data_IF_203190860702
#
_entry.id   IF_203190860702
#
_cell.length_a   1.000
_cell.length_b   1.000
_cell.length_c   1.000
_cell.angle_alpha   90.00
_cell.angle_beta   90.00
_cell.angle_gamma   90.00
#
_symmetry.space_group_name_H-M   'P 1'
#
loop_
_entity.id
_entity.type
_entity.pdbx_description
1 polymer ?
#
# COMPACT_ATOMS: atom_id res chain seq x y z
N UNK A 1 -38.12 -25.93 -86.87
CA UNK A 1 -36.83 -26.60 -87.03
C UNK A 1 -36.97 -28.37 -86.96
N UNK A 2 -37.05 -28.91 -87.46
CA UNK A 2 -37.08 -30.71 -86.87
C UNK A 2 -36.00 -30.96 -86.41
N UNK A 3 -36.47 -31.51 -85.09
CA UNK A 3 -35.49 -32.25 -84.10
C UNK A 3 -35.13 -33.65 -84.82
N UNK A 4 -34.14 -34.42 -84.81
CA UNK A 4 -33.49 -35.55 -84.94
C UNK A 4 -33.62 -35.95 -83.76
N UNK A 5 -34.08 -37.10 -83.84
CA UNK A 5 -33.55 -38.64 -82.77
C UNK A 5 -32.92 -39.37 -82.56
N UNK A 6 -32.18 -39.52 -81.82
CA UNK A 6 -30.53 -39.87 -81.51
C UNK A 6 -31.04 -41.67 -81.95
N UNK A 7 -30.61 -42.65 -82.95
CA UNK A 7 -30.65 -43.98 -83.27
C UNK A 7 -30.47 -44.83 -82.79
N UNK A 8 -29.70 -44.52 -80.89
CA UNK A 8 -29.41 -44.98 -80.13
C UNK A 8 -29.86 -45.76 -78.59
N UNK A 9 -30.67 -44.09 -78.25
CA UNK A 9 -31.25 -43.91 -77.10
C UNK A 9 -32.58 -42.78 -77.45
N UNK A 10 -33.10 -42.74 -78.46
CA UNK A 10 -34.09 -41.98 -78.95
C UNK A 10 -34.56 -40.46 -78.89
N UNK A 11 -33.06 -40.13 -77.75
CA UNK A 11 -33.14 -38.50 -77.16
C UNK A 11 -33.70 -37.60 -78.34
N UNK A 12 -34.31 -36.20 -78.36
CA UNK A 12 -34.48 -35.27 -79.34
C UNK A 12 -32.85 -34.91 -79.11
N UNK A 13 -32.21 -34.41 -80.53
CA UNK A 13 -30.91 -33.74 -80.86
C UNK A 13 -30.89 -32.51 -81.24
N UNK A 14 -30.75 -31.17 -80.67
CA UNK A 14 -30.26 -29.60 -81.80
C UNK A 14 -29.91 -30.13 -82.92
N UNK A 15 -30.34 -29.52 -83.69
CA UNK A 15 -29.62 -29.72 -85.07
C UNK A 15 -28.10 -29.17 -85.02
N UNK A 16 -27.39 -29.63 -85.67
CA UNK A 16 -25.62 -29.79 -86.17
C UNK A 16 -24.79 -30.05 -85.03
N UNK A 17 -25.82 -31.07 -84.21
CA UNK A 17 -25.07 -31.32 -82.49
C UNK A 17 -23.79 -32.62 -83.50
N UNK A 18 -22.57 -32.47 -83.22
CA UNK A 18 -21.98 -33.92 -83.64
C UNK A 18 -21.77 -35.16 -82.87
N UNK A 19 -22.30 -35.37 -81.51
CA UNK A 19 -22.70 -35.78 -80.86
C UNK A 19 -24.22 -35.92 -79.92
N UNK A 20 -24.63 -37.17 -79.42
CA UNK A 20 -26.03 -37.10 -78.84
C UNK A 20 -25.24 -36.97 -77.27
N UNK A 21 -26.33 -35.64 -76.68
CA UNK A 21 -25.97 -34.82 -75.44
C UNK A 21 -25.83 -35.93 -74.45
N UNK A 22 -27.30 -36.91 -74.42
CA UNK A 22 -27.62 -37.67 -73.58
C UNK A 22 -26.65 -39.23 -73.50
N UNK A 23 -26.39 -39.48 -74.33
CA UNK A 23 -25.30 -40.40 -74.54
C UNK A 23 -24.29 -40.93 -75.22
N UNK A 24 -23.70 -39.98 -75.63
CA UNK A 24 -22.59 -39.59 -76.07
C UNK A 24 -21.82 -40.50 -77.40
N UNK A 25 -23.06 -41.06 -77.88
CA UNK A 25 -22.71 -41.64 -79.54
C UNK A 25 -22.85 -40.49 -80.84
N UNK A 26 -21.42 -40.68 -81.06
CA UNK A 26 -21.13 -39.72 -82.24
C UNK A 26 -22.21 -40.24 -83.17
N UNK A 27 -22.59 -39.27 -84.19
CA UNK A 27 -23.57 -38.88 -85.23
C UNK A 27 -22.99 -39.16 -86.48
N UNK A 28 -23.08 -40.25 -86.98
CA UNK A 28 -21.94 -40.12 -87.84
C UNK A 28 -22.85 -39.64 -89.59
N UNK A 29 -21.81 -38.78 -90.05
CA UNK A 29 -22.63 -37.77 -90.90
C UNK A 29 -22.99 -38.28 -92.28
N UNK A 30 -23.35 -39.59 -92.42
CA UNK A 30 -23.72 -40.39 -93.77
C UNK A 30 -25.20 -40.11 -94.39
N UNK A 31 -25.21 -39.32 -95.16
CA UNK A 31 -26.03 -39.64 -96.34
C UNK A 31 -27.60 -38.39 -95.63
N UNK A 32 -27.52 -37.34 -95.95
CA UNK A 32 -28.67 -36.38 -95.95
C UNK A 32 -28.54 -36.15 -97.90
N UNK A 33 -29.36 -37.01 -98.81
CA UNK A 33 -29.60 -36.85 -99.99
C UNK A 33 -30.69 -35.66 -99.84
N UNK A 34 -30.41 -34.48 -99.93
CA UNK A 34 -31.68 -33.24 -100.31
C UNK A 34 -31.49 -33.83 -101.93
N UNK A 35 -32.85 -34.14 -102.39
CA UNK A 35 -33.40 -34.62 -102.88
C UNK A 35 -33.79 -33.11 -103.71
N UNK A 36 -33.20 -32.39 -104.08
CA UNK A 36 -33.75 -31.25 -104.88
C UNK A 36 -34.32 -31.13 -106.00
N UNK A 37 -36.13 -31.41 -106.07
CA UNK A 37 -36.73 -31.28 -107.28
C UNK A 37 -36.32 -30.14 -107.61
N UNK A 38 -35.66 -29.97 -108.92
CA UNK A 38 -36.33 -28.99 -109.93
C UNK A 38 -36.81 -29.40 -110.61
N UNK A 39 -38.13 -28.72 -111.05
CA UNK A 39 -39.27 -28.89 -111.95
C UNK A 39 -38.31 -28.38 -113.70
N UNK A 40 -38.20 -29.78 -114.33
CA UNK A 40 -38.34 -30.26 -115.17
C UNK A 40 -38.32 -29.15 -116.06
N UNK A 41 -38.41 -27.61 -116.50
CA UNK A 41 -38.73 -26.43 -117.48
C UNK A 41 -38.22 -27.29 -118.59
N UNK A 42 -39.24 -27.36 -119.46
CA UNK A 42 -38.96 -28.24 -120.93
C UNK A 42 -38.43 -26.89 -121.86
N UNK A 43 -37.30 -26.18 -121.65
CA UNK A 43 -36.54 -25.00 -121.91
C UNK A 43 -36.74 -25.49 -124.17
N UNK A 44 -36.88 -26.66 -124.38
CA UNK A 44 -36.93 -27.18 -126.22
C UNK A 44 -37.64 -26.53 -126.66
N UNK A 45 -39.11 -26.15 -126.33
CA UNK A 45 -40.40 -25.26 -126.63
C UNK A 45 -39.96 -24.09 -127.04
N UNK A 46 -39.55 -23.33 -125.83
CA UNK A 46 -38.98 -21.79 -126.39
C UNK A 46 -38.06 -21.44 -127.59
N UNK A 47 -37.04 -21.93 -127.47
CA UNK A 47 -36.01 -22.00 -128.13
C UNK A 47 -36.50 -22.51 -130.50
N UNK A 48 -37.48 -22.71 -130.00
CA UNK A 48 -37.76 -23.39 -131.76
C UNK A 48 -38.36 -22.25 -132.51
N UNK A 49 -38.84 -20.89 -131.99
CA UNK A 49 -39.01 -19.72 -132.85
C UNK A 49 -37.96 -18.50 -133.31
N UNK A 50 -36.79 -18.54 -132.64
CA UNK A 50 -35.55 -17.81 -133.18
C UNK A 50 -34.20 -18.53 -133.76
N UNK A 51 -34.59 -19.57 -134.60
CA UNK A 51 -33.56 -19.91 -135.13
C UNK A 51 -32.64 -19.30 -136.39
N UNK A 52 -33.68 -18.15 -136.86
CA UNK A 52 -33.38 -17.37 -137.90
C UNK A 52 -32.35 -16.41 -137.82
N UNK A 53 -32.31 -15.80 -135.87
CA UNK A 53 -31.69 -14.49 -135.65
C UNK A 53 -30.20 -15.10 -134.87
N UNK A 54 -29.83 -16.28 -135.24
CA UNK A 54 -28.73 -16.98 -134.11
C UNK A 54 -27.46 -16.52 -134.33
N UNK A 55 -27.32 -15.56 -135.46
CA UNK A 55 -25.95 -14.96 -135.75
C UNK A 55 -25.30 -13.90 -135.31
N UNK A 56 -26.24 -13.21 -134.76
CA UNK A 56 -26.41 -11.68 -134.24
C UNK A 56 -26.79 -11.65 -132.75
N UNK A 57 -27.97 -12.66 -131.88
CA UNK A 57 -28.27 -12.42 -130.95
C UNK A 57 -27.38 -12.94 -129.77
N UNK A 58 -26.54 -14.28 -129.92
CA UNK A 58 -25.59 -14.92 -129.00
C UNK A 58 -24.90 -13.81 -128.42
N UNK A 59 -23.83 -13.23 -129.74
CA UNK A 59 -23.07 -11.99 -128.88
C UNK A 59 -23.38 -10.47 -128.86
N UNK A 60 -24.42 -10.24 -129.07
CA UNK A 60 -25.47 -9.46 -128.36
C UNK A 60 -25.80 -9.79 -126.96
N UNK A 61 -26.07 -10.81 -126.76
CA UNK A 61 -26.65 -11.06 -125.49
C UNK A 61 -25.37 -11.36 -124.76
N UNK A 62 -24.49 -11.70 -125.06
CA UNK A 62 -22.79 -12.09 -123.87
C UNK A 62 -22.57 -10.51 -123.75
N UNK A 63 -22.39 -9.88 -125.07
CA UNK A 63 -22.46 -8.50 -124.57
C UNK A 63 -22.76 -7.73 -123.38
N UNK A 64 -24.15 -7.94 -123.79
CA UNK A 64 -24.71 -7.10 -122.65
C UNK A 64 -25.08 -7.96 -121.36
N UNK A 65 -24.60 -8.89 -121.31
CA UNK A 65 -24.10 -9.55 -119.78
C UNK A 65 -22.86 -9.62 -119.48
N UNK A 66 -22.03 -9.29 -120.28
CA UNK A 66 -20.73 -8.39 -119.60
C UNK A 66 -20.77 -6.73 -119.11
N UNK A 67 -21.61 -6.59 -120.42
CA UNK A 67 -21.59 -4.59 -119.80
C UNK A 67 -22.30 -4.72 -118.77
N UNK A 68 -23.57 -5.77 -118.40
CA UNK A 68 -24.16 -5.85 -116.75
C UNK A 68 -23.28 -6.04 -115.68
N UNK A 69 -22.55 -7.11 -115.65
CA UNK A 69 -21.57 -7.73 -115.54
C UNK A 69 -20.82 -6.42 -114.75
N UNK A 70 -20.04 -5.91 -115.52
CA UNK A 70 -19.05 -4.76 -115.10
C UNK A 70 -19.76 -3.24 -114.49
N UNK A 71 -21.17 -3.34 -114.94
CA UNK A 71 -22.04 -1.84 -114.31
C UNK A 71 -22.30 -2.59 -112.75
N UNK A 72 -22.89 -3.76 -112.60
CA UNK A 72 -22.71 -4.89 -110.88
C UNK A 72 -21.60 -5.03 -110.85
N UNK A 73 -20.58 -4.94 -111.18
CA UNK A 73 -19.01 -5.13 -110.35
C UNK A 73 -18.60 -3.76 -109.96
N UNK A 74 -18.75 -2.78 -110.90
CA UNK A 74 -17.79 -1.59 -110.27
C UNK A 74 -18.15 -1.30 -108.84
N UNK A 75 -19.14 -1.29 -108.12
CA UNK A 75 -19.35 -0.66 -106.94
C UNK A 75 -18.86 -1.27 -106.13
N UNK A 76 -19.45 -2.19 -106.46
CA UNK A 76 -18.30 -3.45 -105.19
C UNK A 76 -16.56 -3.45 -105.24
N UNK A 77 -16.22 -3.41 -106.50
CA UNK A 77 -14.38 -2.91 -106.39
C UNK A 77 -14.33 -1.94 -105.66
N UNK A 78 -15.49 -0.44 -105.93
CA UNK A 78 -15.22 0.53 -105.36
C UNK A 78 -15.23 0.31 -103.67
N UNK A 79 -16.51 -0.30 -102.68
CA UNK A 79 -16.51 -0.59 -101.72
C UNK A 79 -15.32 -1.43 -101.11
N UNK A 80 -14.82 -2.29 -101.83
CA UNK A 80 -13.38 -3.30 -101.73
C UNK A 80 -12.34 -2.70 -101.35
N UNK A 81 -12.12 -1.80 -101.86
CA UNK A 81 -10.64 -1.40 -102.19
C UNK A 81 -10.93 0.36 -101.06
N UNK A 82 -12.35 0.38 -100.64
CA UNK A 82 -12.18 1.54 -99.38
C UNK A 82 -12.27 0.58 -98.05
N UNK A 83 -12.47 -0.27 -98.26
CA UNK A 83 -12.39 -1.08 -96.76
C UNK A 83 -11.16 -1.88 -96.50
N UNK A 84 -10.36 -2.06 -97.92
CA UNK A 84 -8.66 -2.17 -97.78
C UNK A 84 -7.96 -0.92 -96.95
N UNK A 85 -8.37 0.10 -97.70
CA UNK A 85 -7.81 1.51 -97.22
C UNK A 85 -8.17 1.29 -96.00
N UNK A 86 -9.23 1.72 -95.24
CA UNK A 86 -9.67 1.80 -93.55
C UNK A 86 -8.86 0.60 -93.00
N UNK A 87 -9.18 -0.76 -93.12
CA UNK A 87 -8.50 -1.40 -92.59
C UNK A 87 -6.88 -0.81 -92.31
N UNK A 88 -6.13 -0.68 -93.39
CA UNK A 88 -4.70 -0.19 -93.56
C UNK A 88 -4.70 1.38 -92.75
N UNK A 89 -5.77 1.97 -92.60
CA UNK A 89 -5.67 2.96 -91.40
C UNK A 89 -5.85 2.76 -90.18
N UNK A 90 -6.78 2.08 -89.80
CA UNK A 90 -7.07 1.27 -88.49
C UNK A 90 -5.89 0.56 -88.35
N UNK A 91 -5.04 -0.22 -89.45
CA UNK A 91 -3.71 -0.68 -88.23
C UNK A 91 -2.65 0.39 -88.27
N UNK A 92 -2.44 1.69 -88.77
CA UNK A 92 -1.98 2.23 -89.00
C UNK A 92 -1.72 3.20 -87.05
N UNK A 93 -3.25 3.43 -87.12
CA UNK A 93 -3.68 4.01 -85.88
C UNK A 93 -3.38 3.29 -84.89
N UNK A 94 -3.17 1.71 -85.02
CA UNK A 94 -3.01 1.06 -84.14
C UNK A 94 -1.87 0.90 -83.24
N UNK A 95 -1.19 0.97 -84.35
CA UNK A 95 0.51 1.33 -84.46
C UNK A 95 0.78 2.66 -83.70
N UNK A 96 -0.17 3.90 -84.05
CA UNK A 96 -0.01 4.89 -82.85
C UNK A 96 -0.28 5.14 -81.71
N UNK A 97 -1.32 3.64 -81.61
CA UNK A 97 -1.71 3.58 -80.06
C UNK A 97 -3.08 4.82 -79.75
N UNK A 98 -3.80 5.27 -81.02
CA UNK A 98 -5.02 5.29 -81.27
C UNK A 98 -6.39 4.72 -81.35
N UNK A 99 -6.60 3.71 -80.37
CA UNK A 99 -7.37 3.05 -80.58
C UNK A 99 -8.83 3.07 -80.53
N UNK A 100 -9.29 4.47 -80.32
CA UNK A 100 -10.61 5.09 -79.93
C UNK A 100 -10.99 5.61 -81.01
N UNK A 101 -9.79 6.25 -82.24
CA UNK A 101 -9.82 6.68 -83.42
C UNK A 101 -9.89 5.45 -84.50
N UNK A 102 -9.14 4.65 -84.36
CA UNK A 102 -9.22 3.31 -84.99
C UNK A 102 -10.80 2.52 -85.16
N UNK A 103 -11.03 2.52 -83.94
CA UNK A 103 -12.80 1.80 -83.73
C UNK A 103 -13.57 2.45 -84.19
N UNK A 104 -13.03 4.24 -84.17
CA UNK A 104 -14.28 4.81 -85.30
C UNK A 104 -14.31 4.97 -86.81
N UNK A 105 -12.96 4.70 -87.16
CA UNK A 105 -13.06 4.26 -88.51
C UNK A 105 -13.60 3.04 -88.84
N UNK A 106 -13.34 1.90 -88.26
CA UNK A 106 -14.09 0.76 -88.42
C UNK A 106 -15.69 0.71 -88.97
N UNK A 107 -16.05 1.71 -87.82
CA UNK A 107 -18.15 1.94 -87.48
C UNK A 107 -18.10 2.24 -88.92
N UNK A 108 -17.31 3.06 -89.82
CA UNK A 108 -17.41 3.02 -91.14
C UNK A 108 -17.87 2.09 -92.39
N UNK A 109 -17.29 0.94 -91.98
CA UNK A 109 -17.21 -0.03 -92.63
C UNK A 109 -18.68 -1.00 -92.46
N UNK A 110 -18.92 -1.05 -90.61
CA UNK A 110 -19.77 -2.08 -90.83
C UNK A 110 -20.70 -2.30 -91.65
N UNK A 111 -21.35 -1.49 -92.05
CA UNK A 111 -22.61 -1.21 -92.84
C UNK A 111 -22.59 -1.68 -94.46
N UNK A 112 -21.08 -2.02 -95.13
CA UNK A 112 -21.14 -2.29 -96.37
C UNK A 112 -21.14 -3.48 -96.85
N UNK A 113 -22.48 -3.70 -97.56
CA UNK A 113 -22.49 -4.93 -98.21
C UNK A 113 -21.85 -6.04 -98.57
N UNK A 114 -20.51 -5.46 -99.26
CA UNK A 114 -19.25 -6.44 -100.16
C UNK A 114 -18.57 -7.53 -98.63
N UNK A 115 -19.05 -7.41 -97.36
CA UNK A 115 -18.53 -7.41 -96.15
C UNK A 115 -18.22 -9.00 -96.00
N UNK A 116 -19.35 -9.61 -96.19
CA UNK A 116 -19.68 -10.50 -95.93
C UNK A 116 -18.31 -11.90 -95.51
N UNK A 117 -17.58 -11.75 -96.17
CA UNK A 117 -16.06 -12.56 -96.51
C UNK A 117 -15.12 -12.03 -95.38
N UNK A 118 -15.12 -10.69 -94.69
CA UNK A 118 -14.43 -10.33 -94.00
C UNK A 118 -14.87 -9.47 -92.60
N UNK A 119 -16.21 -9.93 -92.87
CA UNK A 119 -17.23 -10.09 -91.20
C UNK A 119 -16.27 -10.17 -90.17
N UNK A 120 -16.14 -11.51 -89.81
CA UNK A 120 -15.36 -12.10 -89.12
C UNK A 120 -13.67 -11.23 -88.63
N UNK A 121 -13.53 -11.29 -89.68
CA UNK A 121 -12.03 -9.94 -89.28
C UNK A 121 -12.05 -8.94 -89.08
N UNK A 122 -13.14 -8.12 -89.72
CA UNK A 122 -13.37 -6.91 -88.93
C UNK A 122 -14.19 -6.94 -87.53
N UNK A 123 -15.37 -8.25 -87.36
CA UNK A 123 -15.23 -8.38 -85.65
C UNK A 123 -14.71 -8.65 -84.75
N UNK A 124 -13.49 -9.31 -85.61
CA UNK A 124 -12.09 -9.62 -84.90
C UNK A 124 -11.13 -8.78 -84.28
N UNK A 125 -10.76 -7.84 -85.00
CA UNK A 125 -10.15 -6.51 -85.20
C UNK A 125 -10.99 -5.55 -84.23
N UNK A 126 -12.31 -5.33 -84.05
CA UNK A 126 -13.62 -4.43 -83.20
C UNK A 126 -12.93 -5.14 -81.75
N UNK A 127 -12.90 -6.44 -81.72
CA UNK A 127 -12.99 -6.57 -80.12
C UNK A 127 -11.73 -6.47 -79.80
N UNK A 128 -10.51 -6.47 -80.23
CA UNK A 128 -9.58 -6.06 -80.63
C UNK A 128 -9.00 -4.88 -80.13
N UNK A 129 -9.61 -3.74 -80.69
CA UNK A 129 -9.90 -2.55 -80.65
C UNK A 129 -10.54 -2.20 -79.46
N UNK A 130 -11.26 -2.53 -78.63
CA UNK A 130 -11.81 -2.41 -77.71
C UNK A 130 -11.46 -3.12 -76.37
N UNK A 131 -10.93 -4.34 -76.40
CA UNK A 131 -9.71 -4.61 -75.81
C UNK A 131 -8.71 -3.41 -75.39
N UNK A 132 -8.23 -3.45 -76.53
CA UNK A 132 -7.11 -2.17 -75.71
C UNK A 132 -6.87 -0.54 -75.43
N UNK A 133 -8.21 -0.45 -76.31
CA UNK A 133 -9.17 0.75 -76.00
C UNK A 133 -9.19 1.10 -74.17
N UNK A 134 -9.77 -0.25 -73.70
CA UNK A 134 -9.49 -0.53 -72.21
C UNK A 134 -8.58 -0.68 -71.16
N UNK A 135 -7.66 -1.27 -72.01
CA UNK A 135 -6.50 -1.37 -71.68
C UNK A 135 -5.46 0.17 -71.36
N UNK A 136 -5.78 1.26 -72.39
CA UNK A 136 -4.87 2.23 -72.31
C UNK A 136 -5.65 2.98 -71.34
N UNK A 137 -7.26 2.45 -70.98
CA UNK A 137 -7.60 3.91 -69.98
C UNK A 137 -7.23 3.48 -68.28
N UNK A 138 -6.57 1.36 -68.52
CA UNK A 138 -6.41 0.66 -66.88
C UNK A 138 -4.91 1.78 -66.91
N UNK A 139 -4.34 1.62 -67.97
CA UNK A 139 -2.76 2.72 -68.58
C UNK A 139 -2.72 3.85 -67.86
N UNK A 140 -3.38 4.32 -67.98
CA UNK A 140 -3.72 6.15 -67.99
C UNK A 140 -4.06 6.07 -66.51
N UNK A 141 -4.64 5.32 -65.71
CA UNK A 141 -5.52 5.29 -64.49
C UNK A 141 -4.20 5.10 -63.56
N UNK A 142 -3.48 3.89 -63.99
CA UNK A 142 -2.28 3.42 -63.01
C UNK A 142 -1.34 4.40 -63.38
N UNK A 143 -1.02 5.05 -64.17
CA UNK A 143 0.08 6.58 -64.35
C UNK A 143 -0.47 7.46 -63.45
N UNK A 144 -1.44 8.38 -63.31
CA UNK A 144 -2.20 9.04 -62.30
C UNK A 144 -2.02 8.72 -60.91
N UNK A 145 -2.23 6.98 -60.54
CA UNK A 145 -1.89 6.61 -59.35
C UNK A 145 -0.48 6.57 -59.23
N UNK A 146 0.48 6.47 -59.91
CA UNK A 146 2.16 6.44 -59.65
C UNK A 146 2.13 7.83 -58.92
N UNK A 147 1.96 9.15 -60.11
CA UNK A 147 1.98 10.57 -59.64
C UNK A 147 1.23 10.88 -58.12
N UNK A 148 -0.04 9.85 -57.70
CA UNK A 148 -0.28 10.34 -56.25
C UNK A 148 0.48 9.53 -55.25
N UNK A 149 1.48 8.79 -55.41
CA UNK A 149 1.99 7.71 -54.64
C UNK A 149 1.41 6.66 -53.97
N UNK A 150 0.11 6.30 -54.92
CA UNK A 150 -0.56 5.05 -54.73
C UNK A 150 -0.09 3.53 -55.14
N UNK A 151 1.31 3.52 -54.98
CA UNK A 151 1.90 2.01 -55.06
C UNK A 151 1.17 1.25 -55.70
N UNK A 152 0.69 0.54 -54.42
CA UNK A 152 0.15 -0.68 -55.04
C UNK A 152 -1.20 -1.03 -55.47
N UNK A 153 -1.97 0.30 -55.94
CA UNK A 153 -3.30 0.73 -56.79
C UNK A 153 -2.46 0.52 -58.17
N UNK A 154 -1.56 1.20 -58.44
CA UNK A 154 -0.91 1.37 -59.72
C UNK A 154 -0.67 -0.15 -60.38
N UNK A 155 0.23 -0.55 -59.24
CA UNK A 155 0.79 -1.91 -59.75
C UNK A 155 -0.20 -3.08 -60.13
N UNK A 156 -1.09 -3.01 -59.62
CA UNK A 156 -2.41 -4.00 -59.52
C UNK A 156 -2.77 -3.59 -60.87
N UNK A 157 -3.61 -2.43 -61.34
CA UNK A 157 -3.80 -1.66 -62.42
C UNK A 157 -2.81 -2.34 -63.12
N UNK A 158 -1.65 -1.78 -63.75
CA UNK A 158 -0.65 -2.65 -64.68
C UNK A 158 -0.64 -3.85 -64.73
N UNK A 159 -0.49 -4.60 -63.78
CA UNK A 159 -0.54 -6.12 -63.95
C UNK A 159 -1.97 -6.49 -64.49
N UNK A 160 -3.02 -6.34 -64.79
CA UNK A 160 -3.73 -6.53 -65.22
C UNK A 160 -4.27 -6.18 -66.88
N UNK A 161 -2.90 -5.50 -67.35
CA UNK A 161 -3.09 -5.32 -68.72
C UNK A 161 -2.50 -6.96 -69.00
N UNK A 162 -2.61 -7.28 -70.76
CA UNK A 162 -2.14 -8.01 -71.17
C UNK A 162 -1.36 -7.96 -71.60
N UNK A 163 -0.35 -9.16 -71.90
CA UNK A 163 0.76 -9.27 -73.01
C UNK A 163 0.68 -8.69 -74.17
N UNK A 164 -0.53 -8.92 -74.83
CA UNK A 164 -0.99 -8.53 -75.91
C UNK A 164 -1.27 -6.98 -76.36
N UNK A 165 -1.34 -6.46 -75.56
CA UNK A 165 -1.40 -5.00 -75.35
C UNK A 165 -0.02 -4.07 -76.52
N UNK A 166 -0.30 -3.70 -77.50
CA UNK A 166 1.10 -2.90 -78.16
C UNK A 166 2.15 -2.56 -77.59
N UNK A 167 1.91 -1.63 -76.22
CA UNK A 167 2.51 -1.13 -75.54
C UNK A 167 2.40 -1.98 -74.19
N UNK A 168 3.07 -2.89 -74.25
CA UNK A 168 2.77 -3.84 -73.03
C UNK A 168 4.80 -3.50 -72.45
N UNK A 169 5.33 -3.18 -73.62
CA UNK A 169 6.88 -2.85 -73.02
C UNK A 169 6.78 -2.11 -71.71
N UNK A 170 6.53 -0.62 -72.18
CA UNK A 170 6.03 0.44 -71.23
C UNK A 170 5.56 -0.26 -70.56
N UNK A 171 3.74 -0.69 -70.28
CA UNK A 171 3.34 -1.64 -68.99
C UNK A 171 4.60 -2.21 -68.12
N UNK A 172 5.16 -3.31 -68.55
CA UNK A 172 6.58 -3.44 -67.65
C UNK A 172 7.33 -3.06 -67.26
N UNK A 173 7.75 -1.39 -67.80
CA UNK A 173 9.18 -0.71 -67.67
C UNK A 173 8.01 -0.06 -66.29
N UNK A 174 6.82 0.28 -66.27
CA UNK A 174 6.25 0.99 -65.42
C UNK A 174 5.99 0.19 -63.84
N UNK A 175 5.34 -1.33 -64.38
CA UNK A 175 5.47 -2.19 -63.52
C UNK A 175 6.90 -2.31 -62.63
N UNK A 176 7.72 -2.42 -63.06
CA UNK A 176 9.20 -1.82 -62.66
C UNK A 176 9.15 -1.40 -61.36
N UNK A 177 9.33 -0.22 -62.07
CA UNK A 177 9.35 1.65 -61.12
C UNK A 177 8.49 0.97 -60.13
N UNK A 178 7.10 0.75 -60.70
CA UNK A 178 6.10 0.51 -59.11
C UNK A 178 6.31 -0.45 -58.25
N UNK A 179 7.10 -1.52 -58.53
CA UNK A 179 7.69 -2.38 -58.15
C UNK A 179 9.14 -1.83 -56.99
N UNK A 180 10.13 -1.00 -57.99
CA UNK A 180 11.20 -0.54 -57.05
C UNK A 180 10.54 0.34 -55.89
N UNK A 181 10.01 1.17 -56.21
CA UNK A 181 9.27 2.77 -55.82
C UNK A 181 8.72 1.49 -53.78
N UNK A 182 7.78 0.60 -54.28
CA UNK A 182 7.40 -0.14 -52.66
C UNK A 182 8.31 -1.10 -52.42
N UNK A 183 9.63 -1.68 -52.92
CA UNK A 183 10.37 -2.15 -52.17
C UNK A 183 11.01 -1.04 -51.47
N UNK A 184 11.04 -0.06 -51.96
CA UNK A 184 12.10 1.20 -51.21
C UNK A 184 11.12 1.84 -50.22
N UNK A 185 10.05 1.98 -50.17
CA UNK A 185 9.13 2.53 -49.13
C UNK A 185 9.09 1.49 -48.09
N UNK A 186 9.37 0.74 -47.93
CA UNK A 186 8.95 -0.67 -47.54
C UNK A 186 10.68 -1.02 -46.70
N UNK A 187 11.72 -0.79 -47.11
CA UNK A 187 12.92 -0.77 -46.71
C UNK A 187 13.24 0.26 -45.47
N UNK A 188 12.60 1.89 -46.21
CA UNK A 188 12.37 3.26 -45.47
C UNK A 188 11.78 2.67 -44.04
N UNK A 189 10.02 2.33 -43.91
CA UNK A 189 9.18 1.87 -43.56
C UNK A 189 9.75 0.83 -42.23
N UNK A 190 11.11 -0.52 -42.53
CA UNK A 190 11.35 -1.27 -41.85
C UNK A 190 12.61 -0.40 -40.84
N UNK A 191 13.23 0.79 -41.52
CA UNK A 191 14.63 0.98 -41.31
C UNK A 191 14.09 2.10 -40.35
N UNK A 192 13.14 3.22 -40.22
CA UNK A 192 12.62 4.10 -39.38
C UNK A 192 11.86 3.14 -38.00
N UNK A 193 11.41 1.84 -38.84
CA UNK A 193 10.50 0.72 -37.22
C UNK A 193 11.96 0.65 -36.43
N UNK A 194 12.91 0.64 -36.66
CA UNK A 194 14.16 -0.28 -36.42
C UNK A 194 14.76 0.97 -35.69
N UNK A 195 14.93 2.46 -35.90
CA UNK A 195 15.53 3.20 -35.35
C UNK A 195 14.43 3.72 -34.34
N UNK A 196 13.15 3.06 -34.48
CA UNK A 196 11.82 3.15 -33.32
C UNK A 196 12.42 2.64 -31.97
N UNK A 197 12.12 1.38 -32.74
CA UNK A 197 12.81 0.41 -31.60
C UNK A 197 13.93 0.70 -30.75
N UNK A 198 15.40 0.86 -31.72
CA UNK A 198 16.32 1.29 -30.78
C UNK A 198 16.27 2.61 -29.98
N UNK A 199 15.54 3.49 -30.16
CA UNK A 199 15.19 4.27 -28.85
C UNK A 199 14.58 4.21 -28.16
N UNK A 200 13.71 3.28 -28.36
CA UNK A 200 12.46 3.18 -26.96
C UNK A 200 13.11 1.74 -26.18
N UNK A 201 14.39 0.95 -26.59
CA UNK A 201 15.28 0.21 -25.70
C UNK A 201 16.29 1.10 -25.13
N UNK A 202 16.87 2.08 -25.75
CA UNK A 202 17.54 2.99 -25.01
C UNK A 202 16.88 3.40 -23.77
N UNK A 203 15.65 4.06 -24.46
CA UNK A 203 14.37 5.28 -23.45
C UNK A 203 14.59 3.72 -21.70
N UNK A 204 14.19 2.81 -21.83
CA UNK A 204 13.68 1.64 -21.53
C UNK A 204 15.26 1.51 -20.26
N UNK A 205 16.48 1.17 -21.13
CA UNK A 205 17.33 1.15 -20.18
C UNK A 205 18.06 2.21 -19.80
N UNK A 206 18.06 3.31 -19.85
CA UNK A 206 17.95 5.01 -19.25
C UNK A 206 16.86 4.82 -18.06
N UNK A 207 15.63 4.68 -17.86
CA UNK A 207 14.93 4.30 -17.10
C UNK A 207 15.87 3.19 -15.73
N UNK A 208 15.73 2.09 -16.41
CA UNK A 208 15.90 0.98 -15.42
C UNK A 208 17.52 1.38 -14.77
N UNK A 209 18.09 2.06 -15.41
CA UNK A 209 19.49 2.49 -14.36
C UNK A 209 18.83 3.62 -13.60
N UNK A 210 17.65 4.70 -14.07
CA UNK A 210 17.77 5.49 -12.29
C UNK A 210 16.79 4.80 -11.65
N UNK A 211 15.72 3.71 -11.73
CA UNK A 211 15.26 3.04 -11.07
C UNK A 211 16.67 2.34 -10.20
N UNK A 212 17.76 1.33 -10.54
CA UNK A 212 18.90 1.29 -9.78
C UNK A 212 19.35 1.85 -9.25
N UNK A 213 19.47 3.14 -9.80
CA UNK A 213 20.61 4.33 -9.14
C UNK A 213 19.43 4.86 -7.43
N UNK A 214 18.31 4.96 -7.41
CA UNK A 214 17.59 5.44 -6.70
C UNK A 214 17.32 4.19 -5.55
N UNK A 215 17.27 3.31 -5.84
CA UNK A 215 17.16 1.56 -5.13
C UNK A 215 18.77 1.63 -4.25
N UNK A 216 19.79 1.98 -4.79
CA UNK A 216 21.28 2.28 -4.18
C UNK A 216 21.36 3.29 -3.53
N UNK A 217 20.28 3.97 -3.16
CA UNK A 217 20.79 5.30 -2.92
C UNK A 217 19.60 5.32 -0.98
N UNK A 218 18.25 4.29 -1.86
CA UNK A 218 17.67 4.02 -0.62
C UNK A 218 18.09 2.88 0.05
N UNK A 219 19.17 2.33 -0.31
CA UNK A 219 19.28 1.19 0.71
C UNK A 219 20.96 1.98 1.58
N UNK A 220 21.47 2.82 0.84
CA UNK A 220 22.57 3.91 1.29
C UNK A 220 22.02 4.10 2.67
N UNK A 221 20.44 4.80 2.62
CA UNK A 221 19.97 5.40 3.75
C UNK A 221 19.38 4.42 4.87
N UNK A 222 18.62 3.68 4.34
CA UNK A 222 18.45 2.49 5.28
C UNK A 222 19.43 1.62 5.85
N UNK A 223 21.11 1.54 5.55
CA UNK A 223 21.89 1.37 6.09
C UNK A 223 22.37 2.33 7.40
N UNK A 224 22.16 3.78 6.88
CA UNK A 224 22.96 4.87 7.48
C UNK A 224 21.79 4.97 8.82
N UNK A 225 20.12 4.95 8.21
CA UNK A 225 19.59 4.53 9.63
C UNK A 225 19.90 3.56 10.73
N UNK A 226 20.52 2.31 10.09
CA UNK A 226 20.88 0.77 11.05
C UNK A 226 21.82 1.60 11.75
N UNK A 227 22.83 2.39 11.66
CA UNK A 227 23.96 2.68 12.43
C UNK A 227 23.58 3.82 13.31
N UNK A 228 22.35 4.24 12.82
CA UNK A 228 22.12 5.66 13.80
C UNK A 228 21.08 4.67 15.12
N UNK A 229 20.25 4.14 14.91
CA UNK A 229 19.57 3.09 15.11
C UNK A 229 20.39 2.21 16.62
N UNK A 230 21.43 1.93 15.98
CA UNK A 230 22.65 1.01 17.07
C UNK A 230 22.92 1.55 17.42
N UNK A 231 23.88 3.22 17.21
CA UNK A 231 24.48 3.99 18.01
C UNK A 231 23.41 5.00 19.35
N UNK A 232 22.39 5.11 18.88
CA UNK A 232 21.22 5.30 19.86
C UNK A 232 20.59 3.71 21.11
N UNK A 233 20.61 2.80 20.74
CA UNK A 233 20.87 1.73 21.79
C UNK A 233 21.92 1.70 22.59
N UNK A 234 23.27 1.20 22.04
CA UNK A 234 24.24 1.86 22.57
C UNK A 234 24.52 3.24 23.90
N UNK A 235 23.66 4.12 23.31
CA UNK A 235 24.25 5.63 24.00
C UNK A 235 22.59 5.02 25.25
N UNK A 236 21.69 4.74 24.65
CA UNK A 236 20.64 4.57 26.12
C UNK A 236 20.90 3.40 27.29
N UNK A 237 21.88 2.38 26.80
CA UNK A 237 22.31 1.21 27.55
C UNK A 237 23.43 2.41 28.46
N UNK A 238 24.43 2.89 28.20
CA UNK A 238 25.14 3.48 28.86
C UNK A 238 24.66 4.44 29.86
N UNK A 239 23.43 5.09 29.16
CA UNK A 239 22.47 6.11 30.18
C UNK A 239 21.97 5.33 30.82
N UNK A 240 21.37 3.87 31.22
CA UNK A 240 20.72 3.04 32.06
C UNK A 240 21.88 2.92 32.65
N UNK A 241 22.89 2.68 32.01
CA UNK A 241 24.02 2.04 33.36
C UNK A 241 24.40 3.19 34.26
N UNK A 242 24.39 4.37 33.83
CA UNK A 242 24.44 5.52 34.50
C UNK A 242 23.66 5.93 35.88
N UNK A 243 22.21 5.98 35.26
CA UNK A 243 21.34 6.11 36.31
C UNK A 243 21.04 4.32 37.49
N UNK A 244 21.87 3.61 37.01
CA UNK A 244 21.74 2.05 37.76
C UNK A 244 22.89 2.67 38.82
N UNK A 245 23.59 3.23 38.73
CA UNK A 245 24.90 3.64 39.63
C UNK A 245 24.76 4.80 40.00
N UNK A 246 24.03 5.68 39.70
CA UNK A 246 23.42 7.13 40.29
C UNK A 246 22.35 6.42 41.77
N UNK A 247 21.59 5.70 41.13
CA UNK A 247 20.53 5.08 42.11
C UNK A 247 21.52 4.22 43.42
N UNK A 248 22.28 3.13 42.98
CA UNK A 248 23.19 2.57 43.99
C UNK A 248 24.25 3.41 45.42
N UNK A 249 24.74 4.62 44.46
CA UNK A 249 24.91 6.07 45.41
C UNK A 249 24.27 6.40 46.19
N UNK A 250 22.80 6.55 45.48
CA UNK A 250 21.78 7.09 46.85
C UNK A 250 21.51 6.66 47.95
N UNK A 251 20.92 4.94 47.36
CA UNK A 251 20.96 4.21 48.49
C UNK A 251 22.18 4.17 49.59
N UNK A 252 23.23 3.95 48.94
CA UNK A 252 24.33 4.18 50.22
C UNK A 252 24.30 4.78 51.05
N UNK A 253 23.90 6.46 50.59
CA UNK A 253 23.56 7.04 51.22
C UNK A 253 22.62 7.55 52.26
N UNK A 254 21.31 6.99 51.96
CA UNK A 254 20.43 6.69 52.54
C UNK A 254 20.15 5.94 53.45
N UNK A 255 20.84 4.75 53.59
CA UNK A 255 22.08 3.76 54.29
C UNK A 255 22.76 4.44 55.47
N UNK A 256 23.73 4.88 54.88
CA UNK A 256 24.52 5.75 55.69
C UNK A 256 24.12 6.53 56.78
N UNK A 257 22.70 7.09 56.05
CA UNK A 257 22.20 8.19 57.12
C UNK A 257 21.12 7.61 58.13
N UNK A 258 20.51 6.79 57.77
CA UNK A 258 19.61 5.93 58.80
C UNK A 258 20.86 5.15 59.49
N UNK A 259 22.16 5.03 59.33
CA UNK A 259 22.76 4.24 60.28
C UNK A 259 23.60 5.20 61.56
N UNK A 260 23.50 6.52 60.91
CA UNK A 260 23.95 7.68 61.95
C UNK A 260 22.83 8.06 62.33
N UNK A 261 21.87 8.08 62.09
CA UNK A 261 20.79 8.56 62.98
C UNK A 261 20.06 7.56 64.23
N UNK A 262 20.39 6.05 63.73
CA UNK A 262 20.26 4.90 64.64
C UNK A 262 21.02 5.14 65.86
N UNK A 263 22.11 5.43 65.35
CA UNK A 263 23.92 5.72 66.43
C UNK A 263 23.39 6.82 67.36
N UNK A 264 23.14 8.15 66.76
CA UNK A 264 22.34 9.43 67.54
C UNK A 264 21.30 9.15 68.52
N UNK A 265 20.44 8.14 68.30
CA UNK A 265 19.31 7.79 68.70
C UNK A 265 19.93 6.66 70.25
N UNK A 266 20.37 6.06 69.80
CA UNK A 266 20.77 4.90 71.16
C UNK A 266 21.90 5.70 72.10
N UNK A 267 22.98 6.72 71.22
CA UNK A 267 23.34 8.03 72.47
C UNK A 267 22.37 8.87 73.15
N UNK A 268 21.97 9.16 72.32
CA UNK A 268 20.48 9.95 73.43
C UNK A 268 19.86 8.97 74.11
N UNK A 269 19.46 7.85 74.30
CA UNK A 269 18.89 6.88 75.16
C UNK A 269 19.99 6.48 76.55
N UNK A 270 21.00 6.47 75.82
CA UNK A 270 22.27 5.66 77.12
C UNK A 270 22.17 7.14 77.64
N UNK A 271 22.32 8.40 77.24
CA UNK A 271 22.20 9.47 78.35
C UNK A 271 21.63 10.22 79.12
N UNK A 272 19.92 9.52 78.29
CA UNK A 272 18.52 9.28 79.27
C UNK A 272 18.22 8.48 80.20
N UNK A 273 18.91 7.57 80.26
CA UNK A 273 18.82 6.25 81.08
C UNK A 273 19.81 6.60 82.27
N UNK A 274 21.52 7.60 81.98
CA UNK A 274 22.19 7.99 83.07
C UNK A 274 21.35 8.57 83.95
N UNK A 275 21.00 9.82 83.12
CA UNK A 275 20.34 10.74 83.59
C UNK A 275 18.90 10.52 84.89
N UNK A 276 18.54 9.60 84.43
CA UNK A 276 17.24 8.95 85.66
C UNK A 276 18.21 8.23 86.25
N UNK A 277 18.78 7.29 85.94
CA UNK A 277 19.73 6.51 87.53
C UNK A 277 20.05 8.00 88.27
N UNK A 278 21.03 8.84 88.26
CA UNK A 278 21.45 10.06 88.70
C UNK A 278 20.40 10.70 89.64
N UNK A 279 19.63 10.87 88.71
CA UNK A 279 18.12 11.30 89.62
C UNK A 279 17.29 10.26 91.03
N UNK A 280 17.18 8.93 90.34
CA UNK A 280 16.93 8.21 91.12
C UNK A 280 17.39 7.75 92.63
N UNK A 281 18.99 7.71 92.18
CA UNK A 281 20.06 7.89 93.17
C UNK A 281 20.14 9.34 94.04
N UNK A 282 19.95 10.31 93.66
CA UNK A 282 19.91 11.54 94.46
C UNK A 282 18.58 11.30 95.43
N UNK A 283 17.24 11.22 94.79
CA UNK A 283 15.68 10.70 95.22
C UNK A 283 15.77 9.85 96.64
N UNK A 284 16.64 8.85 96.66
CA UNK A 284 17.28 7.77 97.71
C UNK A 284 17.78 8.58 98.35
N UNK A 285 19.02 8.72 98.04
CA UNK A 285 19.94 9.67 99.20
C UNK A 285 18.99 10.17 100.37
N UNK A 286 18.28 11.59 99.27
CA UNK A 286 17.17 11.84 100.28
C UNK A 286 16.29 11.41 100.88
N UNK A 287 15.84 10.26 100.62
CA UNK A 287 14.64 9.68 101.81
C UNK A 287 15.95 8.90 102.52
N UNK A 288 16.80 8.64 102.31
CA UNK A 288 17.28 7.55 103.76
C UNK A 288 17.68 8.46 104.66
N UNK A 289 18.09 9.89 104.48
CA UNK A 289 18.97 10.97 105.40
C UNK A 289 17.34 11.28 106.13
N UNK A 290 16.32 11.28 105.40
CA UNK A 290 15.20 11.63 106.08
C UNK A 290 14.74 10.90 107.33
N UNK A 291 14.18 9.44 106.67
CA UNK A 291 14.45 8.50 107.55
C UNK A 291 15.26 8.18 108.57
N UNK A 292 16.37 8.42 108.59
CA UNK A 292 17.44 8.29 109.90
C UNK A 292 17.08 9.24 110.71
N UNK A 293 16.39 10.50 110.60
CA UNK A 293 16.00 11.48 111.30
C UNK A 293 14.36 11.00 111.95
N UNK A 294 13.72 10.52 111.35
CA UNK A 294 12.20 10.32 111.77
C UNK A 294 12.32 8.88 112.67
N UNK A 295 13.50 8.45 112.44
CA UNK A 295 13.58 7.23 113.60
C UNK A 295 14.37 7.85 114.80
N UNK A 296 15.30 8.50 114.48
CA UNK A 296 15.94 8.80 115.61
C UNK A 296 15.26 9.91 116.41
N UNK A 297 14.09 10.70 115.87
CA UNK A 297 13.27 10.99 116.65
C UNK A 297 11.89 10.54 117.24
N UNK A 298 11.54 9.38 116.77
CA UNK A 298 10.95 8.69 117.26
C UNK A 298 11.23 7.61 118.67
N UNK A 299 12.74 7.60 118.34
CA UNK A 299 13.59 6.96 119.52
C UNK A 299 14.06 8.20 120.96
N UNK A 300 13.93 9.05 120.78
CA UNK A 300 13.74 10.24 121.39
C UNK A 300 12.60 10.27 122.02
N UNK A 301 12.00 10.56 121.24
CA UNK A 301 10.19 10.41 121.93
C UNK A 301 9.91 9.22 122.90
N UNK A 302 10.36 7.71 122.46
CA UNK A 302 10.23 6.77 123.52
C UNK A 302 11.06 6.91 124.58
N UNK A 303 12.23 7.53 124.64
CA UNK A 303 13.07 7.90 125.63
C UNK A 303 12.41 9.07 126.69
N UNK A 304 11.77 10.03 126.17
CA UNK A 304 11.10 11.00 126.93
C UNK A 304 10.17 10.50 127.67
N UNK A 305 9.06 9.23 127.26
CA UNK A 305 8.33 8.73 127.78
C UNK A 305 8.99 7.90 129.06
N UNK A 306 10.07 6.97 128.53
CA UNK A 306 10.54 6.69 129.84
C UNK A 306 10.95 7.63 130.86
N UNK A 307 11.47 8.19 131.09
CA UNK A 307 11.60 9.41 131.79
C UNK A 307 10.34 10.19 132.51
N UNK A 308 8.84 10.32 132.10
CA UNK A 308 7.51 10.78 132.29
C UNK A 308 7.57 9.66 133.51
N UNK A 309 7.53 8.10 132.84
CA UNK A 309 7.06 7.44 133.99
C UNK A 309 7.66 7.36 135.36
N UNK A 310 8.88 7.83 135.30
CA UNK A 310 9.90 8.04 136.01
C UNK A 310 9.74 9.19 137.03
N UNK A 311 9.02 9.95 136.82
CA UNK A 311 8.59 11.50 137.32
C UNK A 311 10.00 12.44 137.02
N UNK A 312 10.86 12.31 136.07
CA UNK A 312 11.37 12.57 135.78
C UNK A 312 11.39 14.35 134.59
N UNK A 313 10.63 15.15 134.98
CA UNK A 313 9.83 15.91 133.90
C UNK A 313 10.93 16.84 133.30
N UNK A 314 12.43 16.88 133.57
CA UNK A 314 13.22 17.99 132.89
C UNK A 314 14.16 17.20 131.99
N UNK A 315 14.06 15.65 132.07
CA UNK A 315 14.61 14.76 131.40
C UNK A 315 14.00 14.63 129.96
N UNK A 316 12.66 14.09 130.21
CA UNK A 316 11.90 13.76 129.70
C UNK A 316 11.11 15.20 128.27
N UNK A 317 11.56 16.63 128.24
CA UNK A 317 11.37 17.72 127.84
C UNK A 317 12.33 17.90 127.20
N UNK A 318 13.66 17.87 127.49
CA UNK A 318 15.02 17.69 126.43
C UNK A 318 14.80 16.18 125.58
N UNK A 319 14.58 15.25 125.78
CA UNK A 319 14.09 14.30 124.68
C UNK A 319 13.34 14.57 123.74
N UNK A 320 12.20 15.35 124.24
CA UNK A 320 11.11 16.02 123.16
C UNK A 320 11.44 16.61 122.42
N UNK A 321 12.44 17.96 122.84
CA UNK A 321 13.03 18.75 122.16
C UNK A 321 14.07 18.43 120.75
N UNK A 322 14.88 17.17 121.74
CA UNK A 322 16.11 16.68 120.51
C UNK A 322 14.85 16.02 119.67
N UNK A 323 13.67 15.27 120.03
CA UNK A 323 13.11 14.82 118.88
C UNK A 323 12.20 15.73 117.92
N UNK A 324 11.66 16.56 118.62
CA UNK A 324 10.99 17.97 117.76
C UNK A 324 12.09 18.78 116.49
N UNK A 325 13.52 18.49 116.76
CA UNK A 325 14.74 18.95 116.15
C UNK A 325 14.81 17.47 114.78
N UNK A 326 14.87 16.76 115.00
CA UNK A 326 15.20 15.71 113.91
C UNK A 326 13.97 15.72 113.03
N UNK A 327 12.38 15.65 113.89
CA UNK A 327 11.34 16.01 112.92
C UNK A 327 11.76 16.93 112.01
N UNK A 328 12.05 17.86 112.50
CA UNK A 328 12.05 19.52 111.46
C UNK A 328 13.30 19.31 110.34
N UNK A 329 14.66 18.61 111.02
CA UNK A 329 15.84 18.32 109.82
C UNK A 329 15.27 16.89 108.75
N UNK A 330 14.17 16.12 109.46
CA UNK A 330 13.32 15.50 108.29
C UNK A 330 12.65 16.45 107.25
N UNK A 331 11.98 17.21 107.82
CA UNK A 331 11.41 18.30 107.15
C UNK A 331 12.04 19.11 106.11
N UNK A 332 13.10 19.47 106.40
CA UNK A 332 14.23 20.34 105.93
C UNK A 332 14.74 19.30 104.41
N UNK A 333 14.97 18.58 104.70
CA UNK A 333 15.86 17.29 103.97
C UNK A 333 14.55 17.06 103.10
N UNK A 334 12.95 16.86 103.38
CA UNK A 334 12.05 16.15 102.10
C UNK A 334 11.67 17.43 101.69
N UNK A 335 11.88 18.60 102.24
CA UNK A 335 10.68 19.97 101.58
C UNK A 335 9.05 19.62 101.36
N UNK A 336 8.92 20.40 100.45
CA UNK A 336 7.47 19.58 100.21
C UNK A 336 7.49 18.00 99.85
N UNK A 337 7.65 17.19 99.23
CA UNK A 337 7.78 16.05 99.68
C UNK A 337 7.78 15.22 101.45
N UNK A 338 7.22 16.15 102.08
CA UNK A 338 7.46 16.02 103.56
C UNK A 338 5.61 15.28 103.77
N UNK A 339 5.40 14.41 103.92
CA UNK A 339 3.99 13.65 103.59
C UNK A 339 3.11 14.26 104.90
N UNK A 340 2.38 14.50 104.27
CA UNK A 340 1.05 15.08 104.92
C UNK A 340 0.40 14.39 106.46
N UNK A 341 0.75 12.82 106.80
CA UNK A 341 1.11 12.10 107.96
C UNK A 341 2.56 12.81 109.32
N UNK A 342 3.35 12.70 108.43
CA UNK A 342 4.62 13.56 109.29
C UNK A 342 4.53 14.66 109.21
N UNK A 343 3.32 15.62 109.05
CA UNK A 343 3.19 16.95 109.64
C UNK A 343 2.55 16.83 110.28
N UNK A 344 1.20 15.99 110.71
CA UNK A 344 0.60 15.73 111.38
C UNK A 344 1.06 15.05 113.30
N UNK A 345 2.32 14.11 113.04
CA UNK A 345 3.23 13.84 114.38
C UNK A 345 3.85 15.47 114.84
N UNK A 346 4.65 16.29 113.62
CA UNK A 346 5.18 17.17 113.68
C UNK A 346 4.05 18.06 114.82
N UNK A 347 3.38 18.63 114.17
CA UNK A 347 2.44 19.53 114.68
C UNK A 347 2.04 19.14 116.31
N UNK A 348 1.65 17.66 116.36
CA UNK A 348 1.30 17.06 117.75
C UNK A 348 2.40 16.97 119.01
N UNK A 349 3.42 16.43 117.86
CA UNK A 349 4.37 16.26 119.55
C UNK A 349 5.23 18.03 119.85
N UNK A 350 4.46 19.00 118.87
CA UNK A 350 4.97 20.95 118.80
C UNK A 350 3.41 21.06 119.81
N UNK A 351 2.64 20.55 119.83
CA UNK A 351 1.46 21.56 120.46
C UNK A 351 1.48 20.41 122.26
N UNK A 352 2.43 19.19 122.02
CA UNK A 352 2.75 18.28 123.41
C UNK A 352 3.48 19.46 124.38
N UNK A 353 4.51 19.58 123.21
CA UNK A 353 5.85 20.52 124.32
C UNK A 353 5.07 21.47 124.84
N UNK A 354 4.73 22.01 124.33
CA UNK A 354 3.91 23.77 124.65
C UNK A 354 3.30 23.34 125.50
N UNK A 355 2.10 21.99 125.27
CA UNK A 355 1.52 22.01 126.84
C UNK A 355 2.18 21.56 127.77
N UNK A 356 3.34 20.81 127.92
CA UNK A 356 4.39 20.31 128.62
C UNK A 356 5.02 21.35 129.35
N UNK A 357 5.34 22.45 128.44
CA UNK A 357 5.66 23.73 128.89
C UNK A 357 4.56 24.82 129.79
N UNK A 358 3.46 24.87 129.45
CA UNK A 358 2.29 25.39 130.23
C UNK A 358 2.07 25.09 131.49
N UNK A 359 2.20 23.56 131.67
CA UNK A 359 1.75 22.59 132.72
C UNK A 359 3.09 22.54 133.95
N UNK A 360 4.27 22.63 133.22
CA UNK A 360 5.52 23.09 134.29
C UNK A 360 5.32 24.51 135.06
N UNK A 361 5.10 25.46 134.00
CA UNK A 361 4.53 26.72 133.98
C UNK A 361 3.85 26.71 135.19
N UNK A 362 2.40 26.14 134.91
CA UNK A 362 1.47 25.89 136.12
C UNK A 362 1.27 25.37 137.32
N UNK A 363 2.55 24.24 137.26
CA UNK A 363 2.54 23.63 138.75
C UNK A 363 3.79 24.59 139.46
N UNK A 364 4.66 25.54 138.58
CA UNK A 364 5.57 26.64 139.25
C UNK A 364 4.84 27.47 139.79
N UNK A 365 3.43 27.38 139.55
CA UNK A 365 2.17 28.72 140.32
C UNK A 365 1.49 27.70 141.07
N UNK A 366 1.33 26.28 141.15
CA UNK A 366 0.12 25.80 141.80
C UNK A 366 0.35 24.84 142.44
N UNK A 367 0.72 24.39 144.11
CA UNK A 367 0.55 23.58 144.77
C UNK A 367 -0.85 23.40 145.03
N UNK A 368 -0.99 22.08 144.03
CA UNK A 368 -2.49 21.54 144.28
C UNK A 368 -3.44 20.85 142.75
N UNK A 369 -2.94 19.57 142.22
CA UNK A 369 -3.90 18.87 141.82
C UNK A 369 -3.11 17.76 140.71
N UNK A 370 -3.57 16.59 140.81
CA UNK A 370 -2.86 15.17 140.67
C UNK A 370 -3.84 14.51 139.28
N UNK A 371 -4.94 15.41 138.82
CA UNK A 371 -5.57 14.06 137.45
C UNK A 371 -4.96 14.48 136.54
N UNK A 372 -3.95 15.88 136.01
CA UNK A 372 -3.70 15.72 134.85
C UNK A 372 -2.69 14.43 133.93
N UNK A 373 -2.11 13.94 134.68
CA UNK A 373 -1.15 12.62 134.40
C UNK A 373 -1.99 11.77 133.17
N UNK A 374 -2.83 11.12 133.49
CA UNK A 374 -3.54 10.66 132.67
C UNK A 374 -4.03 11.02 131.34
N UNK A 375 -4.46 12.08 131.19
CA UNK A 375 -4.65 12.96 129.94
C UNK A 375 -3.27 12.69 128.80
N UNK A 376 -2.47 13.07 129.73
CA UNK A 376 -1.16 13.66 128.92
C UNK A 376 -0.43 12.17 128.33
N UNK A 377 -0.70 11.29 129.40
CA UNK A 377 -0.20 9.93 129.09
C UNK A 377 -1.12 9.09 127.48
N UNK A 378 -2.14 9.56 127.84
CA UNK A 378 -2.55 8.52 126.69
C UNK A 378 -2.91 9.44 125.76
N UNK A 379 -2.56 10.52 126.08
CA UNK A 379 -2.17 11.95 124.09
C UNK A 379 -0.87 11.48 123.71
N UNK A 380 -0.13 11.25 124.66
CA UNK A 380 0.88 10.43 124.25
C UNK A 380 1.39 9.22 123.84
N UNK A 381 0.75 8.51 124.49
CA UNK A 381 0.58 6.75 123.68
C UNK A 381 -0.08 6.96 122.61
N UNK A 382 -0.99 7.69 122.15
CA UNK A 382 -1.57 8.03 120.87
C UNK A 382 -0.36 8.19 119.81
N UNK A 383 0.18 8.91 120.45
CA UNK A 383 1.15 9.51 119.29
C UNK A 383 2.29 8.26 118.82
N UNK A 384 2.94 7.72 120.04
CA UNK A 384 4.10 6.72 120.01
C UNK A 384 2.90 5.39 118.93
N UNK A 385 1.97 5.39 119.07
CA UNK A 385 1.17 4.02 118.44
C UNK A 385 1.21 4.93 116.49
N UNK A 386 0.64 6.07 116.14
CA UNK A 386 0.80 6.73 115.38
C UNK A 386 2.16 6.92 114.46
N UNK A 387 3.31 7.14 115.16
CA UNK A 387 4.57 6.85 114.82
C UNK A 387 5.38 5.73 114.06
N UNK A 388 4.79 4.44 115.22
CA UNK A 388 5.08 3.03 114.13
C UNK A 388 4.54 2.82 113.62
N UNK A 389 3.26 2.85 112.98
CA UNK A 389 2.71 3.05 111.86
C UNK A 389 2.99 3.53 110.47
N UNK A 390 3.82 5.05 110.89
CA UNK A 390 4.92 5.58 110.20
C UNK A 390 6.05 5.11 109.81
N UNK A 391 6.56 4.47 110.52
CA UNK A 391 7.36 3.38 110.60
C UNK A 391 7.11 2.13 109.85
N UNK A 392 6.14 1.62 109.80
CA UNK A 392 5.75 0.24 109.05
C UNK A 392 5.63 0.78 107.23
N UNK A 393 4.59 1.72 107.41
CA UNK A 393 4.08 2.28 106.11
C UNK A 393 5.99 2.52 105.46
N UNK A 394 6.65 3.09 106.04
CA UNK A 394 7.83 3.61 105.70
C UNK A 394 8.76 1.93 104.94
N UNK A 395 8.54 0.88 105.70
CA UNK A 395 9.17 -0.01 105.55
C UNK A 395 8.48 -0.90 104.63
N UNK A 396 7.14 -0.52 104.34
CA UNK A 396 6.52 -1.00 103.35
C UNK A 396 6.33 -0.85 101.78
N UNK A 397 6.97 0.50 101.85
CA UNK A 397 7.35 1.14 100.70
C UNK A 397 8.44 1.23 100.17
N UNK A 398 9.51 0.77 101.19
CA UNK A 398 11.06 0.24 100.57
C UNK A 398 10.95 -0.87 99.89
N UNK A 399 10.05 -1.75 99.73
CA UNK A 399 10.13 -3.15 99.38
C UNK A 399 9.82 -2.91 98.18
N UNK A 400 9.19 -1.96 97.51
CA UNK A 400 8.20 -2.00 95.86
C UNK A 400 8.91 -0.95 95.06
N UNK A 401 10.50 -0.99 95.45
CA UNK A 401 11.24 0.31 94.73
C UNK A 401 12.68 -0.83 94.91
#
# INVERSE_FOLDING_TARGET
MEFLKCPHCNNEIPPGSLFCQSCGRKLSKKEVHIKFLIPQVNIRDIFSRFARLKKYILPIIILLIFIAGTVYAAPKIKDYIQVEQIIKKVEQLKDQNKFDEASGQLLQVENKWTISSRRNAISKLKSELEEFSNYQKIYDKALAQLEENKLEEARDGLKSISIDYPRYEEVKSRLDDAQNKIETKIKEEAKAREEQIRQEAENERKKAASVAAAAKVEAARQAQAAKEATARAEADKTAAQAQARAAEVAQAQANAQAAAQAQAAREAQARADTLRSAQTNAYWDKWKRATAYIVSGHSKVDTAFSYLSDLSTAAALNYLIYALNDYNSAKNVLGNDYIEENQSAHSYLQAAINNFIEYERSLFNAVYYIDSYSFYFNQAESYRNEGNRCIQLARDNLGKY
#
